data_IF_160787266670
#
_entry.id   IF_160787266670
#
_cell.length_a   1.000
_cell.length_b   1.000
_cell.length_c   1.000
_cell.angle_alpha   90.00
_cell.angle_beta   90.00
_cell.angle_gamma   90.00
#
_symmetry.space_group_name_H-M   'P 1'
#
loop_
_entity.id
_entity.type
_entity.pdbx_description
1 polymer ?
#
# COMPACT_ATOMS: atom_id res chain seq x y z
N UNK A 1 -3.59 12.50 -6.01
CA UNK A 1 -4.62 11.57 -5.13
C UNK A 1 -3.90 11.66 -3.67
N UNK A 2 -4.25 11.32 -2.43
CA UNK A 2 -3.75 11.30 -1.04
C UNK A 2 -3.98 9.95 -0.58
N UNK A 3 -3.16 9.90 0.38
CA UNK A 3 -3.14 8.20 0.80
C UNK A 3 -4.37 8.04 1.51
N UNK A 4 -4.98 9.42 2.26
CA UNK A 4 -6.74 8.53 2.62
C UNK A 4 -7.59 8.10 1.12
N UNK A 5 -7.45 9.20 0.09
CA UNK A 5 -7.88 8.56 -0.88
C UNK A 5 -7.81 6.97 -0.91
N UNK A 6 -6.86 7.02 -0.95
CA UNK A 6 -6.28 4.90 -1.96
C UNK A 6 -7.17 4.19 -1.16
N UNK A 7 -7.37 4.89 0.76
CA UNK A 7 -7.52 4.04 1.96
C UNK A 7 -9.11 3.94 1.78
N UNK A 8 -9.79 4.97 1.13
CA UNK A 8 -11.38 4.87 0.60
C UNK A 8 -11.34 3.96 -0.19
N UNK A 9 -10.92 3.81 -1.34
CA UNK A 9 -10.99 3.28 -2.38
C UNK A 9 -10.92 1.67 -2.30
N UNK A 10 -9.36 1.46 -1.11
CA UNK A 10 -9.24 0.10 -1.03
C UNK A 10 -10.00 -0.21 0.24
N UNK A 11 -11.13 0.58 0.45
CA UNK A 11 -11.66 0.23 1.74
C UNK A 11 -11.36 -0.52 3.19
N UNK A 12 -9.83 0.33 3.14
CA UNK A 12 -8.80 0.41 4.65
C UNK A 12 -8.64 1.51 5.15
N UNK A 13 -8.05 1.32 5.96
CA UNK A 13 -7.66 2.67 6.95
C UNK A 13 -6.26 3.06 6.33
N UNK A 14 -5.87 4.50 6.34
CA UNK A 14 -4.82 5.32 6.01
C UNK A 14 -3.69 4.35 6.35
N UNK A 15 -3.95 4.26 7.87
CA UNK A 15 -2.57 3.07 8.24
C UNK A 15 -2.24 2.39 7.52
N UNK A 16 -2.98 1.07 7.17
CA UNK A 16 -3.32 0.28 6.28
C UNK A 16 -2.21 0.49 4.50
N UNK A 17 -2.58 1.63 4.25
CA UNK A 17 -2.35 2.08 3.16
C UNK A 17 -0.55 2.06 3.29
N UNK A 18 -0.42 2.99 4.47
CA UNK A 18 0.98 3.35 5.08
C UNK A 18 1.97 2.38 5.42
N UNK A 19 1.32 1.17 6.05
CA UNK A 19 1.99 -0.16 6.13
C UNK A 19 2.50 -0.34 4.55
N UNK A 20 1.34 -0.88 3.64
CA UNK A 20 2.08 -1.78 2.29
C UNK A 20 2.94 -0.38 1.66
N UNK A 21 2.28 0.77 1.89
CA UNK A 21 3.29 1.79 1.17
C UNK A 21 5.18 1.30 1.60
N UNK A 22 5.50 1.05 2.95
CA UNK A 22 7.06 1.09 4.03
C UNK A 22 6.93 -0.56 4.05
N UNK A 23 6.54 -1.22 3.15
CA UNK A 23 6.33 -2.68 3.34
C UNK A 23 6.75 -3.52 4.28
N UNK A 24 5.39 -2.75 5.32
CA UNK A 24 5.45 -3.35 6.66
C UNK A 24 4.68 -4.41 6.89
N UNK A 25 5.02 -5.72 7.54
CA UNK A 25 4.17 -6.42 8.35
C UNK A 25 2.52 -5.96 8.42
N UNK A 26 1.52 -6.28 9.04
CA UNK A 26 0.67 -6.09 9.60
C UNK A 26 -0.91 -5.73 8.94
N UNK A 27 -0.42 -6.39 7.46
CA UNK A 27 -2.05 -5.87 5.74
C UNK A 27 -1.52 -7.19 6.20
N UNK A 28 -3.61 -8.06 5.72
CA UNK A 28 -3.25 -9.14 5.15
C UNK A 28 -2.88 -9.25 3.67
N UNK A 29 -2.65 -10.15 3.20
CA UNK A 29 -2.33 -10.49 1.85
C UNK A 29 -3.08 -10.26 0.81
N UNK A 30 -4.21 -10.31 0.80
CA UNK A 30 -5.34 -9.92 0.16
C UNK A 30 -5.42 -8.57 -0.09
N UNK A 31 -5.75 -7.67 1.40
CA UNK A 31 -5.57 -6.52 1.37
C UNK A 31 -4.50 -5.11 0.69
N UNK A 32 -3.21 -6.01 1.18
CA UNK A 32 -1.83 -5.55 0.68
C UNK A 32 -1.94 -5.58 -0.86
N UNK A 33 -2.58 -6.79 -1.48
CA UNK A 33 -2.08 -6.62 -3.09
C UNK A 33 -3.13 -5.72 -3.89
N UNK A 34 -4.44 -5.13 -3.03
CA UNK A 34 -5.50 -4.79 -3.79
C UNK A 34 -4.83 -3.12 -3.19
N UNK A 35 -4.52 -2.61 -2.17
CA UNK A 35 -3.46 -1.21 -1.79
C UNK A 35 -2.29 -1.18 -2.75
N UNK A 36 -1.64 -2.09 -3.12
CA UNK A 36 -0.35 -1.96 -3.73
C UNK A 36 -0.95 -1.58 -5.39
N UNK A 37 -1.76 -2.53 -5.74
CA UNK A 37 -2.47 -2.37 -7.01
C UNK A 37 -2.45 -0.78 -7.32
N UNK A 38 -3.48 -0.25 -6.00
CA UNK A 38 -3.97 1.45 -6.45
C UNK A 38 -2.71 2.26 -6.05
N UNK A 39 -1.63 1.83 -4.81
CA UNK A 39 -0.42 2.95 -5.10
C UNK A 39 -0.05 3.03 -6.56
N UNK A 40 0.40 1.73 -7.33
CA UNK A 40 0.72 2.02 -8.36
C UNK A 40 -0.01 2.53 -9.65
N UNK A 41 -1.25 2.33 -9.36
CA UNK A 41 -2.36 3.29 -10.56
C UNK A 41 -2.29 4.46 -10.13
N UNK A 42 -1.94 4.86 -8.89
CA UNK A 42 -1.87 6.54 -9.02
C UNK A 42 -0.42 7.10 -8.95
N UNK A 43 0.25 5.95 -9.44
CA UNK A 43 1.60 6.86 -9.12
C UNK A 43 2.53 6.59 -7.87
N UNK A 44 1.84 5.96 -6.76
CA UNK A 44 3.11 5.85 -5.63
C UNK A 44 4.19 4.94 -5.76
N UNK A 45 4.80 5.14 -5.28
CA UNK A 45 6.01 4.26 -5.42
C UNK A 45 5.98 3.60 -3.70
N UNK A 46 5.88 1.93 -3.98
CA UNK A 46 5.90 1.60 -2.90
C UNK A 46 7.22 0.94 -2.68
N UNK A 47 7.76 1.23 -1.49
CA UNK A 47 9.06 0.46 -0.76
C UNK A 47 8.94 -0.60 -0.85
N UNK A 48 9.59 -1.34 -1.69
CA UNK A 48 10.49 -2.66 -1.52
C UNK A 48 11.35 -3.28 -1.34
N UNK A 49 10.84 -4.05 0.01
CA UNK A 49 12.67 -4.23 0.47
C UNK A 49 12.88 -4.91 -0.61
N UNK A 50 14.44 -4.54 -0.88
CA UNK A 50 15.07 -4.76 -1.50
C UNK A 50 16.15 -5.44 -1.17
N UNK A 51 15.93 -7.10 -0.89
CA UNK A 51 17.17 -7.92 -0.54
C UNK A 51 18.22 -7.62 -1.76
N UNK A 52 19.01 -6.61 -1.31
CA UNK A 52 20.10 -6.89 -2.88
C UNK A 52 20.85 -7.85 -2.89
N UNK A 53 21.00 -8.23 -3.62
CA UNK A 53 22.38 -9.38 -4.38
C UNK A 53 23.35 -8.54 -4.20
#
# INVERSE_FOLDING_TARGET
MTIQEIAELAGVSPTAVSFVLNDRPGVGPEKRAKIRLLLEKYGYQVRQRQTAA
#
